data_IF_013639207497
#
_entry.id   IF_013639207497
#
_cell.length_a   1.000
_cell.length_b   1.000
_cell.length_c   1.000
_cell.angle_alpha   90.00
_cell.angle_beta   90.00
_cell.angle_gamma   90.00
#
_symmetry.space_group_name_H-M   'P 1'
#
loop_
_entity.id
_entity.type
_entity.pdbx_description
1 polymer ?
#
# COMPACT_ATOMS: atom_id res chain seq x y z
N UNK A 1 -29.44 11.66 -30.11
CA UNK A 1 -29.67 11.56 -29.05
C UNK A 1 -28.90 12.67 -28.42
N UNK A 2 -29.23 13.49 -27.58
CA UNK A 2 -27.89 14.34 -27.03
C UNK A 2 -27.26 13.90 -26.10
N UNK A 3 -25.86 13.91 -26.29
CA UNK A 3 -24.66 13.50 -25.44
C UNK A 3 -24.82 13.71 -23.80
N UNK A 4 -24.34 12.72 -23.05
CA UNK A 4 -24.99 13.00 -21.82
C UNK A 4 -23.64 13.98 -21.62
N UNK A 5 -23.53 14.60 -20.64
CA UNK A 5 -22.98 15.86 -20.12
C UNK A 5 -21.05 14.99 -19.22
N UNK A 6 -22.25 13.66 -18.90
CA UNK A 6 -20.67 12.55 -18.03
C UNK A 6 -21.24 11.89 -18.35
N UNK A 7 -20.41 10.42 -18.11
CA UNK A 7 -20.92 9.22 -18.22
C UNK A 7 -21.64 9.01 -16.99
N UNK A 8 -22.92 8.07 -17.55
CA UNK A 8 -24.10 6.90 -16.63
C UNK A 8 -23.33 6.16 -15.32
N UNK A 9 -23.95 6.25 -14.37
CA UNK A 9 -23.79 4.85 -13.29
C UNK A 9 -23.69 3.78 -13.91
N UNK A 10 -22.21 3.56 -14.14
CA UNK A 10 -22.14 2.02 -14.87
C UNK A 10 -22.83 0.98 -13.94
N UNK A 11 -23.37 -0.07 -14.32
CA UNK A 11 -24.17 -1.20 -13.52
C UNK A 11 -23.18 -1.62 -12.29
N UNK A 12 -21.75 -2.24 -12.47
CA UNK A 12 -20.82 -2.51 -11.20
C UNK A 12 -20.27 -1.66 -10.41
N UNK A 13 -21.32 -0.71 -10.74
CA UNK A 13 -20.71 0.72 -9.60
C UNK A 13 -18.92 1.83 -9.83
N UNK A 14 -18.41 0.75 -10.66
CA UNK A 14 -17.00 1.18 -10.37
C UNK A 14 -17.18 2.72 -10.49
N UNK A 15 -17.55 3.55 -11.53
CA UNK A 15 -17.42 5.05 -11.54
C UNK A 15 -18.18 5.65 -10.75
N UNK A 16 -18.67 4.89 -9.62
CA UNK A 16 -19.49 5.94 -8.57
C UNK A 16 -19.25 6.99 -8.03
N UNK A 17 -17.80 7.21 -7.59
CA UNK A 17 -17.60 8.13 -6.66
C UNK A 17 -17.32 9.51 -8.16
N UNK A 18 -17.06 8.87 -9.06
CA UNK A 18 -17.60 10.06 -10.01
C UNK A 18 -18.31 10.93 -10.54
N UNK A 19 -19.39 9.43 -10.63
CA UNK A 19 -20.67 9.86 -10.89
C UNK A 19 -21.67 11.02 -10.16
N UNK A 20 -21.38 10.32 -8.86
CA UNK A 20 -22.14 11.00 -7.86
C UNK A 20 -21.35 12.16 -7.25
N UNK A 21 -19.61 12.86 -7.96
CA UNK A 21 -19.61 13.68 -7.83
C UNK A 21 -20.20 14.81 -8.61
N UNK A 22 -20.55 14.40 -10.27
CA UNK A 22 -20.87 15.28 -11.35
C UNK A 22 -22.08 15.18 -11.04
N UNK A 23 -23.31 14.07 -10.70
CA UNK A 23 -24.80 14.68 -10.34
C UNK A 23 -24.47 15.58 -9.21
N UNK A 24 -24.16 15.69 -8.18
CA UNK A 24 -23.95 16.84 -7.07
C UNK A 24 -24.27 18.12 -7.40
N UNK A 25 -22.95 18.38 -8.56
CA UNK A 25 -22.29 19.60 -8.90
C UNK A 25 -23.41 19.81 -9.80
N UNK A 26 -24.15 18.71 -10.62
CA UNK A 26 -24.96 19.14 -11.82
C UNK A 26 -26.35 19.94 -11.19
N UNK A 27 -26.75 19.00 -10.47
CA UNK A 27 -28.22 18.97 -9.63
C UNK A 27 -28.17 20.52 -8.90
N UNK A 28 -26.73 20.91 -8.10
CA UNK A 28 -26.64 22.57 -7.29
C UNK A 28 -26.64 23.43 -8.61
N UNK A 29 -25.92 23.15 -9.83
CA UNK A 29 -25.94 24.05 -10.83
C UNK A 29 -27.31 24.09 -11.31
N UNK A 30 -28.43 23.31 -11.48
CA UNK A 30 -29.33 23.27 -11.42
C UNK A 30 -30.73 24.05 -10.48
N UNK A 31 -30.13 24.46 -9.31
CA UNK A 31 -31.16 24.73 -7.97
C UNK A 31 -31.90 23.87 -7.03
N UNK A 32 -31.45 22.50 -8.19
CA UNK A 32 -32.38 21.14 -7.52
C UNK A 32 -31.95 20.54 -6.29
N UNK A 33 -30.79 20.98 -5.42
CA UNK A 33 -29.76 20.30 -4.69
C UNK A 33 -30.98 20.02 -3.21
N UNK A 34 -32.16 21.01 -3.11
CA UNK A 34 -33.26 20.79 -2.18
C UNK A 34 -34.47 19.24 -2.41
N UNK A 35 -34.21 19.27 -3.53
CA UNK A 35 -34.77 18.09 -3.72
C UNK A 35 -34.75 16.66 -2.63
N UNK A 36 -33.47 16.79 -2.23
CA UNK A 36 -32.61 15.61 -2.10
C UNK A 36 -32.31 14.95 -0.65
N UNK A 37 -33.11 16.48 0.11
CA UNK A 37 -33.04 16.83 1.72
C UNK A 37 -34.32 16.09 2.42
N UNK A 38 -33.95 15.94 3.92
CA UNK A 38 -34.95 15.42 4.74
C UNK A 38 -36.07 16.40 4.60
N UNK A 39 -36.31 17.40 4.64
CA UNK A 39 -37.17 18.20 5.32
C UNK A 39 -37.61 19.35 3.24
N UNK A 40 -37.70 18.28 2.44
CA UNK A 40 -38.05 18.81 1.48
C UNK A 40 -38.98 19.76 0.89
N UNK A 41 -39.16 20.93 0.70
CA UNK A 41 -40.10 22.14 0.40
C UNK A 41 -40.00 22.36 -0.99
N UNK A 42 -39.74 21.72 -1.84
CA UNK A 42 -39.33 21.65 -2.97
C UNK A 42 -40.60 21.39 -3.70
N UNK A 43 -41.03 22.16 -5.20
CA UNK A 43 -42.20 22.16 -5.66
C UNK A 43 -42.41 20.44 -6.65
N UNK A 44 -43.19 20.06 -7.04
CA UNK A 44 -43.59 18.26 -8.18
C UNK A 44 -42.63 18.57 -8.93
N UNK A 45 -43.11 19.76 -9.62
CA UNK A 45 -42.33 19.98 -10.81
C UNK A 45 -40.27 19.55 -10.26
N UNK A 46 -39.40 20.77 -9.47
CA UNK A 46 -38.35 19.94 -8.97
C UNK A 46 -38.04 18.86 -8.82
N UNK A 47 -38.83 18.12 -8.10
CA UNK A 47 -38.92 17.13 -7.64
C UNK A 47 -38.94 15.77 -8.88
N UNK A 48 -40.00 16.11 -10.14
CA UNK A 48 -39.92 15.52 -11.32
C UNK A 48 -38.43 15.55 -12.32
N UNK A 49 -38.23 16.92 -12.46
CA UNK A 49 -37.01 17.05 -13.14
C UNK A 49 -36.10 16.79 -12.55
N UNK A 50 -35.45 16.48 -10.91
CA UNK A 50 -34.77 16.13 -10.62
C UNK A 50 -34.68 13.98 -10.86
N UNK A 51 -35.70 13.49 -10.43
CA UNK A 51 -36.06 12.56 -11.13
C UNK A 51 -35.80 12.34 -12.73
N UNK A 52 -35.78 12.48 -13.47
CA UNK A 52 -35.65 12.52 -14.76
C UNK A 52 -34.42 13.14 -15.21
N UNK A 53 -33.12 13.87 -14.20
CA UNK A 53 -31.79 14.25 -14.41
C UNK A 53 -30.95 12.89 -13.91
N UNK A 54 -31.36 12.38 -12.57
CA UNK A 54 -31.01 11.09 -12.28
C UNK A 54 -30.94 9.85 -13.34
N UNK A 55 -32.35 9.16 -13.37
CA UNK A 55 -32.57 7.91 -14.12
C UNK A 55 -31.73 8.67 -15.67
N UNK A 56 -31.77 9.83 -16.41
CA UNK A 56 -30.92 9.82 -17.47
C UNK A 56 -29.69 9.78 -17.54
N UNK A 57 -29.18 9.53 -15.93
CA UNK A 57 -27.38 9.55 -16.05
C UNK A 57 -27.23 7.71 -15.32
N UNK A 58 -27.98 6.96 -15.11
CA UNK A 58 -28.14 5.85 -15.13
C UNK A 58 -27.84 4.53 -16.26
N UNK A 59 -27.37 3.91 -15.82
CA UNK A 59 -27.45 2.52 -16.64
C UNK A 59 -29.08 1.92 -17.17
N UNK A 60 -29.29 1.30 -18.15
CA UNK A 60 -30.49 1.19 -18.45
C UNK A 60 -30.62 -0.11 -17.97
N UNK A 61 -30.22 -0.85 -17.39
CA UNK A 61 -30.09 -1.86 -16.66
C UNK A 61 -30.84 -1.61 -15.01
N UNK A 62 -30.22 -0.36 -14.50
CA UNK A 62 -30.57 -0.03 -13.40
C UNK A 62 -31.49 0.96 -13.64
N UNK A 63 -32.05 1.33 -14.64
CA UNK A 63 -33.45 2.44 -14.76
C UNK A 63 -34.40 1.17 -14.75
N UNK A 64 -34.59 -0.19 -15.28
CA UNK A 64 -35.58 -1.25 -15.35
C UNK A 64 -35.76 -1.28 -13.64
N UNK A 65 -35.02 -1.67 -12.43
CA UNK A 65 -34.92 -1.73 -11.91
C UNK A 65 -35.71 -0.92 -10.74
N UNK A 66 -35.51 0.46 -10.89
CA UNK A 66 -36.02 1.92 -10.30
C UNK A 66 -37.32 2.54 -10.99
N UNK A 67 -37.93 1.99 -12.00
CA UNK A 67 -38.84 2.65 -12.85
C UNK A 67 -40.14 3.43 -12.49
N UNK A 68 -40.53 2.85 -11.29
CA UNK A 68 -41.35 3.14 -10.79
C UNK A 68 -41.08 4.10 -9.33
N UNK A 69 -40.01 4.52 -9.20
CA UNK A 69 -39.62 5.42 -8.02
C UNK A 69 -39.62 6.90 -8.15
N UNK A 70 -41.04 7.84 -8.00
CA UNK A 70 -40.68 8.81 -8.54
C UNK A 70 -40.45 9.73 -7.57
N UNK A 71 -39.68 9.38 -6.17
CA UNK A 71 -39.30 10.96 -5.47
C UNK A 71 -38.02 10.72 -5.78
N UNK A 72 -37.18 11.25 -6.17
CA UNK A 72 -35.42 11.83 -6.09
C UNK A 72 -35.00 11.72 -4.68
N UNK A 73 -35.82 11.85 -3.68
CA UNK A 73 -34.72 11.33 -2.59
C UNK A 73 -34.71 9.58 -2.10
N UNK A 74 -35.92 8.99 -2.72
CA UNK A 74 -35.91 7.57 -2.51
C UNK A 74 -35.35 7.28 -3.35
N UNK A 75 -35.09 7.09 -4.44
CA UNK A 75 -33.96 7.15 -5.48
C UNK A 75 -32.92 7.32 -5.18
N UNK A 76 -32.55 8.10 -5.17
CA UNK A 76 -31.15 8.88 -4.44
C UNK A 76 -30.69 7.52 -3.42
N UNK A 77 -31.32 7.59 -2.38
CA UNK A 77 -31.33 6.44 -0.99
C UNK A 77 -30.86 5.08 -1.96
N UNK A 78 -31.75 4.95 -2.47
CA UNK A 78 -32.03 3.26 -3.04
C UNK A 78 -31.08 2.79 -4.26
N UNK A 79 -30.41 3.79 -4.94
CA UNK A 79 -28.57 3.63 -5.91
C UNK A 79 -27.57 3.60 -4.49
N UNK A 80 -27.63 4.32 -3.37
CA UNK A 80 -26.41 4.66 -2.54
C UNK A 80 -26.69 3.37 -1.75
N UNK A 81 -28.03 2.91 -1.12
CA UNK A 81 -27.82 1.35 -0.64
C UNK A 81 -27.66 0.34 -1.82
N UNK A 82 -27.72 -0.11 -2.85
CA UNK A 82 -27.49 -0.54 -3.82
C UNK A 82 -25.98 -0.33 -3.85
N UNK A 83 -25.05 0.27 -4.43
CA UNK A 83 -23.84 0.70 -4.63
C UNK A 83 -23.24 0.11 -3.14
N UNK A 84 -23.83 0.25 -1.75
CA UNK A 84 -23.24 -0.14 -0.73
C UNK A 84 -23.27 -1.65 -0.62
N UNK A 85 -24.45 -2.08 -0.46
CA UNK A 85 -24.71 -3.49 -0.56
C UNK A 85 -23.88 -4.41 -2.01
N UNK A 86 -23.39 -3.74 -3.42
CA UNK A 86 -22.71 -4.30 -4.01
C UNK A 86 -21.21 -4.41 -3.60
N UNK A 87 -20.98 -3.21 -3.47
CA UNK A 87 -19.69 -3.03 -2.02
C UNK A 87 -19.51 -3.87 -0.89
N UNK A 88 -20.39 -4.48 -0.55
CA UNK A 88 -20.32 -5.22 0.68
C UNK A 88 -20.53 -6.92 0.11
N UNK A 89 -21.29 -6.76 -0.56
CA UNK A 89 -21.27 -8.07 -1.73
C UNK A 89 -20.18 -8.80 -2.63
N UNK A 90 -19.74 -7.97 -3.40
CA UNK A 90 -18.50 -7.99 -4.05
C UNK A 90 -17.09 -7.98 -2.87
N UNK A 91 -17.53 -7.92 -1.66
CA UNK A 91 -17.07 -8.21 -0.35
C UNK A 91 -16.99 -9.90 -0.25
N UNK A 92 -16.26 -10.68 -0.95
CA UNK A 92 -15.59 -11.62 -0.36
C UNK A 92 -14.98 -11.30 1.29
N UNK A 93 -15.08 -11.69 2.10
CA UNK A 93 -14.51 -11.53 3.74
C UNK A 93 -13.21 -11.37 3.19
N UNK A 94 -12.79 -9.96 2.96
CA UNK A 94 -10.97 -9.82 3.23
C UNK A 94 -10.94 -10.73 4.42
N UNK A 95 -10.09 -11.73 4.49
CA UNK A 95 -9.24 -12.57 5.58
C UNK A 95 -8.52 -11.66 5.99
N UNK A 96 -8.14 -11.80 7.07
CA UNK A 96 -6.93 -11.20 7.90
C UNK A 96 -5.74 -12.04 7.12
N UNK A 97 -5.81 -13.09 6.66
CA UNK A 97 -4.77 -13.96 5.44
C UNK A 97 -4.75 -13.02 3.77
N UNK A 98 -5.69 -12.58 3.69
CA UNK A 98 -5.58 -11.87 2.45
C UNK A 98 -4.63 -10.49 2.72
N UNK A 99 -5.67 -9.53 3.57
CA UNK A 99 -4.86 -8.46 3.93
C UNK A 99 -3.36 -8.83 4.29
N UNK A 100 -2.92 -9.68 4.95
CA UNK A 100 -1.32 -9.71 5.05
C UNK A 100 -0.83 -10.24 3.76
N UNK A 101 -1.58 -10.95 3.23
CA UNK A 101 -0.62 -11.48 1.87
C UNK A 101 -0.82 -10.21 0.74
N UNK A 102 -1.87 -9.37 0.84
CA UNK A 102 -1.69 -8.08 -0.09
C UNK A 102 -0.60 -7.10 0.62
N UNK A 103 -0.57 -7.05 2.06
CA UNK A 103 0.65 -6.73 2.29
C UNK A 103 2.01 -6.43 2.00
N UNK A 104 2.04 -8.04 2.27
CA UNK A 104 3.13 -8.94 1.56
C UNK A 104 3.91 -8.11 -0.07
N UNK A 105 2.61 -8.05 -0.33
CA UNK A 105 3.40 -8.05 -2.35
C UNK A 105 3.22 -6.61 -2.55
N UNK A 106 2.57 -5.74 -1.54
CA UNK A 106 3.28 -4.46 -2.10
C UNK A 106 4.61 -3.77 -1.96
N UNK A 107 5.74 -4.36 -1.08
CA UNK A 107 6.90 -4.63 -1.36
C UNK A 107 7.74 -4.16 -1.97
N UNK A 108 8.40 -3.00 -2.24
CA UNK A 108 9.43 -2.77 -3.82
C UNK A 108 10.00 -4.10 -4.00
N UNK A 109 10.70 -4.29 -4.95
CA UNK A 109 11.50 -5.79 -5.09
C UNK A 109 12.76 -5.52 -4.58
N UNK A 110 13.53 -4.42 -4.57
CA UNK A 110 14.88 -4.83 -3.68
C UNK A 110 14.16 -4.78 -2.39
N UNK A 111 13.63 -4.65 -1.46
CA UNK A 111 12.69 -5.03 -0.12
C UNK A 111 12.76 -6.57 -0.20
N UNK A 112 12.53 -7.44 -0.85
CA UNK A 112 12.96 -8.93 -1.15
C UNK A 112 12.69 -9.53 0.59
N UNK A 113 13.80 -9.62 1.38
CA UNK A 113 14.60 -9.92 2.18
C UNK A 113 13.71 -9.27 3.06
N UNK A 114 13.09 -8.10 3.65
CA UNK A 114 12.71 -7.52 4.41
C UNK A 114 11.03 -8.35 4.39
N UNK A 115 10.31 -8.12 3.28
CA UNK A 115 9.37 -8.86 3.15
C UNK A 115 9.40 -10.32 4.13
N UNK A 116 10.52 -11.32 3.14
CA UNK A 116 10.66 -12.41 4.32
C UNK A 116 10.50 -12.65 5.34
N UNK A 117 11.50 -11.69 5.90
CA UNK A 117 11.77 -11.33 7.23
C UNK A 117 10.09 -11.16 7.96
N UNK A 118 9.55 -9.82 7.79
CA UNK A 118 8.36 -10.18 8.03
C UNK A 118 7.05 -11.43 7.99
N UNK A 119 7.37 -11.79 7.16
CA UNK A 119 6.51 -13.25 6.65
C UNK A 119 6.99 -14.42 7.52
N UNK A 120 8.51 -14.57 8.05
CA UNK A 120 8.46 -15.44 9.14
C UNK A 120 8.20 -15.52 10.59
N UNK A 121 8.03 -13.61 10.78
CA UNK A 121 7.46 -13.75 12.05
C UNK A 121 5.92 -14.36 12.43
N UNK A 122 5.11 -14.54 11.37
CA UNK A 122 3.86 -14.75 11.51
C UNK A 122 2.70 -14.50 11.98
N UNK A 123 2.57 -13.31 11.91
CA UNK A 123 1.60 -12.76 12.23
C UNK A 123 0.45 -12.98 11.62
N UNK A 124 -0.93 -13.15 12.68
CA UNK A 124 -2.37 -13.88 11.99
C UNK A 124 -3.49 -12.95 11.89
N UNK A 125 -3.11 -11.31 12.63
CA UNK A 125 -4.21 -10.20 12.33
C UNK A 125 -2.98 -9.09 11.39
N UNK A 126 -3.78 -8.92 10.77
CA UNK A 126 -3.54 -7.76 9.71
C UNK A 126 -2.76 -5.99 10.85
N UNK A 127 -3.34 -6.21 11.79
CA UNK A 127 -3.48 -4.97 12.60
C UNK A 127 -2.04 -5.08 13.17
N UNK A 128 -1.58 -5.97 13.44
CA UNK A 128 -0.33 -6.52 14.73
C UNK A 128 0.66 -6.29 12.92
N UNK A 129 0.64 -6.35 11.85
CA UNK A 129 1.43 -6.60 10.72
C UNK A 129 1.55 -4.34 10.54
N UNK A 130 0.71 -4.29 10.25
CA UNK A 130 0.53 -2.70 10.00
C UNK A 130 1.76 -2.05 10.98
N UNK A 131 1.02 -2.46 12.30
CA UNK A 131 1.95 -1.75 13.77
C UNK A 131 3.32 -2.00 13.67
N UNK A 132 3.88 -2.97 13.28
CA UNK A 132 5.43 -3.32 13.16
C UNK A 132 5.82 -2.68 11.76
N UNK A 133 5.07 -2.73 10.80
CA UNK A 133 5.83 -2.03 9.60
C UNK A 133 5.70 -0.24 10.23
N UNK A 134 4.84 0.42 10.79
CA UNK A 134 4.69 1.67 10.89
C UNK A 134 5.94 1.89 11.93
N UNK A 135 6.35 1.09 12.59
CA UNK A 135 7.25 1.15 13.89
C UNK A 135 9.00 1.46 13.02
N UNK A 136 8.81 0.25 12.06
CA UNK A 136 10.26 0.11 11.61
C UNK A 136 10.49 1.38 10.37
N UNK A 137 9.42 1.43 9.78
CA UNK A 137 9.69 2.78 9.10
C UNK A 137 10.18 4.11 10.03
N UNK A 138 9.56 4.60 10.72
CA UNK A 138 9.81 5.66 11.89
C UNK A 138 10.91 5.37 12.37
N UNK A 139 11.77 3.98 12.62
CA UNK A 139 13.09 3.89 13.07
C UNK A 139 13.91 4.44 11.93
N UNK A 140 13.77 3.69 10.52
CA UNK A 140 14.44 4.23 9.50
C UNK A 140 14.51 5.63 9.73
N UNK A 141 13.41 6.38 9.08
CA UNK A 141 13.67 7.72 9.79
C UNK A 141 14.49 8.57 10.25
N UNK A 142 14.45 8.08 11.69
CA UNK A 142 15.29 8.56 12.64
C UNK A 142 16.66 7.67 12.43
N UNK A 143 17.05 6.50 12.01
CA UNK A 143 18.67 6.39 11.23
C UNK A 143 19.15 7.18 10.48
N UNK A 144 18.54 7.41 9.49
CA UNK A 144 18.89 8.00 8.56
C UNK A 144 19.11 9.59 9.13
N UNK A 145 18.20 10.29 9.96
CA UNK A 145 18.47 11.69 11.01
C UNK A 145 19.54 11.62 11.90
N UNK A 146 20.01 10.30 12.38
CA UNK A 146 21.01 10.07 13.45
C UNK A 146 22.31 10.23 12.13
N UNK A 147 22.35 9.64 11.45
CA UNK A 147 23.60 9.66 10.23
C UNK A 147 24.03 10.99 9.87
N UNK A 148 22.80 11.78 9.40
CA UNK A 148 23.01 13.31 9.26
C UNK A 148 23.67 14.36 9.94
N UNK A 149 22.98 13.64 10.85
CA UNK A 149 23.40 14.74 12.05
C UNK A 149 25.02 14.58 13.07
N UNK A 150 25.89 12.99 12.45
CA UNK A 150 27.34 13.10 12.92
C UNK A 150 28.12 14.19 12.61
N UNK A 151 29.01 14.69 12.71
CA UNK A 151 30.20 15.75 12.37
C UNK A 151 31.33 14.60 11.15
N UNK A 152 30.99 14.79 10.33
CA UNK A 152 31.98 14.16 9.67
C UNK A 152 33.37 14.63 10.31
N UNK A 153 33.99 13.04 11.26
CA UNK A 153 35.32 13.12 11.73
C UNK A 153 35.40 12.98 13.38
N UNK A 154 34.10 12.38 14.04
CA UNK A 154 34.42 11.46 14.89
C UNK A 154 35.37 10.22 14.91
N UNK A 155 36.25 10.39 15.67
CA UNK A 155 37.06 8.99 15.75
C UNK A 155 36.84 7.88 16.25
N UNK A 156 36.74 6.43 15.46
CA UNK A 156 35.58 5.28 15.86
C UNK A 156 36.28 5.24 17.56
N UNK A 157 35.75 5.05 18.32
CA UNK A 157 35.66 4.38 19.92
C UNK A 157 36.99 3.23 19.85
N UNK A 158 38.22 2.75 20.00
CA UNK A 158 38.97 2.11 19.83
C UNK A 158 37.83 0.98 20.47
N UNK A 159 38.24 -0.17 19.82
CA UNK A 159 37.46 -1.57 20.38
C UNK A 159 38.72 -2.00 21.72
N UNK A 160 37.43 -1.92 22.64
CA UNK A 160 38.12 -2.37 23.85
C UNK A 160 37.91 -3.83 24.48
N UNK A 161 38.16 -4.88 23.33
CA UNK A 161 38.35 -6.26 23.34
C UNK A 161 39.33 -6.38 22.42
N UNK A 162 40.65 -6.05 22.87
CA UNK A 162 41.90 -6.88 22.38
C UNK A 162 42.24 -8.09 23.28
N UNK A 163 41.58 -8.74 23.55
CA UNK A 163 41.62 -10.21 24.39
C UNK A 163 43.21 -10.31 23.85
N UNK A 164 44.14 -10.59 24.87
CA UNK A 164 45.46 -10.35 25.24
C UNK A 164 45.57 -11.82 24.51
N UNK A 165 46.05 -12.32 23.02
CA UNK A 165 46.98 -13.50 22.16
C UNK A 165 48.07 -12.97 22.73
N UNK A 166 48.84 -14.02 24.48
CA UNK A 166 49.84 -14.01 24.63
C UNK A 166 50.51 -14.45 23.14
N UNK A 167 51.47 -13.58 22.65
CA UNK A 167 52.99 -14.36 21.80
C UNK A 167 53.62 -14.71 22.34
N UNK A 168 53.48 -16.35 21.55
CA UNK A 168 55.15 -17.20 22.37
C UNK A 168 56.15 -16.73 21.52
N UNK A 169 57.40 -16.48 22.42
CA UNK A 169 58.14 -16.06 22.40
C UNK A 169 59.18 -17.10 21.09
N UNK A 170 60.21 -16.23 20.65
CA UNK A 170 60.73 -17.14 19.71
C UNK A 170 62.02 -18.23 20.25
N UNK A 171 62.39 -19.06 19.04
CA UNK A 171 63.35 -19.86 18.84
C UNK A 171 63.98 -19.55 17.60
N UNK A 172 65.03 -19.08 17.31
CA UNK A 172 65.86 -19.14 16.54
C UNK A 172 67.26 -19.65 16.55
N UNK A 173 67.39 -21.21 15.95
CA UNK A 173 68.45 -21.94 16.28
C UNK A 173 68.88 -22.13 14.73
N UNK A 174 70.09 -21.36 14.42
CA UNK A 174 70.95 -22.31 13.19
C UNK A 174 72.16 -22.89 13.57
N UNK A 175 72.44 -23.51 12.70
CA UNK A 175 73.80 -24.08 12.68
C UNK A 175 74.46 -25.26 13.78
N UNK A 176 74.49 -26.54 13.84
CA UNK A 176 75.70 -27.36 13.40
C UNK A 176 76.13 -28.38 13.70
N UNK A 177 76.75 -29.30 12.37
CA UNK A 177 77.11 -30.89 12.92
C UNK A 177 76.57 -31.29 11.65
N UNK A 178 77.78 -31.32 10.42
CA UNK A 178 78.90 -32.66 10.21
C UNK A 178 78.29 -34.09 9.69
N UNK A 179 78.83 -34.45 8.50
CA UNK A 179 78.47 -35.33 7.47
C UNK A 179 78.36 -35.22 6.35
N UNK A 180 79.72 -35.08 5.21
CA UNK A 180 80.25 -36.19 4.62
C UNK A 180 79.39 -36.67 3.57
N UNK A 181 79.57 -36.51 2.56
CA UNK A 181 78.95 -37.24 1.36
C UNK A 181 79.18 -36.50 -0.03
N UNK A 182 80.89 -36.49 -0.69
CA UNK A 182 80.98 -35.84 -2.27
C UNK A 182 79.91 -37.16 -2.89
N UNK A 183 79.70 -35.94 -3.93
CA UNK A 183 79.79 -36.24 -5.77
C UNK A 183 79.65 -34.93 -6.52
N UNK A 184 81.23 -34.81 -6.89
CA UNK A 184 81.56 -33.46 -8.59
C UNK A 184 80.32 -34.37 -9.51
N UNK A 185 79.58 -33.41 -10.22
CA UNK A 185 79.76 -33.67 -11.73
C UNK A 185 79.77 -32.37 -12.07
N UNK A 186 81.10 -31.98 -12.83
CA UNK A 186 81.22 -30.81 -13.75
C UNK A 186 81.06 -30.63 -15.08
N UNK A 187 80.23 -29.93 -15.62
CA UNK A 187 80.72 -29.82 -17.04
C UNK A 187 80.00 -30.62 -18.46
N UNK A 188 79.66 -30.43 -19.71
CA UNK A 188 79.88 -29.04 -20.10
C UNK A 188 79.41 -29.66 -21.23
N UNK A 189 79.02 -28.69 -22.35
CA UNK A 189 77.88 -28.69 -23.59
C UNK A 189 77.29 -28.39 -23.91
#
# INVERSE_FOLDING_TARGET
MEKLQFPALDITGTNYISWVTNVELHVESLGLSETVKENNTSTSQDKTKSVIFLTRHLDESIIYDYANMRDPKELSKSLKDRIVAKLRYCGETITESQMLKNTYTTFHKSHITLQQQYRLRGYTKFSDLIVALLIAEKNNELLIKNHMTRPTGSKAFPEANALNAKKPAKENKAFRGRGRGRQNYHGRG
#
